data_IF_258370159691
#
_entry.id   IF_258370159691
#
_cell.length_a   1.000
_cell.length_b   1.000
_cell.length_c   1.000
_cell.angle_alpha   90.00
_cell.angle_beta   90.00
_cell.angle_gamma   90.00
#
_symmetry.space_group_name_H-M   'P 1'
#
loop_
_entity.id
_entity.type
_entity.pdbx_description
1 polymer ?
#
# COMPACT_ATOMS: atom_id res chain seq x y z
N UNK A 1 -37.13 4.39 -17.29
CA UNK A 1 -36.37 4.04 -15.97
C UNK A 1 -36.77 3.53 -15.08
N UNK A 2 -36.13 2.27 -14.38
CA UNK A 2 -35.04 1.93 -14.61
C UNK A 2 -34.72 0.57 -15.45
N UNK A 3 -33.65 -0.10 -16.07
CA UNK A 3 -32.19 -0.91 -14.90
C UNK A 3 -31.52 -0.94 -16.22
N UNK A 4 -30.13 -0.49 -15.96
CA UNK A 4 -29.16 -0.89 -17.24
C UNK A 4 -28.71 -2.26 -17.33
N UNK A 5 -28.98 -2.87 -18.66
CA UNK A 5 -28.73 -4.41 -18.99
C UNK A 5 -26.82 -4.45 -18.60
N UNK A 6 -26.37 -5.19 -17.90
CA UNK A 6 -24.89 -5.87 -17.97
C UNK A 6 -24.91 -6.84 -18.66
N UNK A 7 -24.97 -6.27 -19.97
CA UNK A 7 -24.45 -7.35 -21.38
C UNK A 7 -23.10 -7.15 -21.25
N UNK A 8 -22.07 -8.20 -20.51
CA UNK A 8 -20.59 -8.33 -20.99
C UNK A 8 -20.90 -9.27 -22.16
N UNK A 9 -20.16 -8.34 -23.26
CA UNK A 9 -20.10 -8.54 -24.65
C UNK A 9 -19.40 -10.15 -24.61
N UNK A 10 -19.35 -11.27 -24.40
CA UNK A 10 -19.21 -12.48 -24.73
C UNK A 10 -18.97 -12.85 -26.12
N UNK A 11 -17.60 -12.18 -26.90
CA UNK A 11 -17.49 -12.00 -28.36
C UNK A 11 -16.12 -11.88 -28.39
N UNK A 12 -14.63 -12.88 -28.93
CA UNK A 12 -13.98 -12.72 -29.09
C UNK A 12 -13.15 -12.53 -30.46
N UNK A 13 -12.69 -11.42 -31.14
CA UNK A 13 -12.28 -10.63 -32.08
C UNK A 13 -10.90 -10.35 -32.41
N UNK A 14 -10.59 -11.42 -33.29
CA UNK A 14 -9.09 -11.45 -33.60
C UNK A 14 -8.60 -9.91 -34.54
N UNK A 15 -7.80 -8.89 -33.91
CA UNK A 15 -7.36 -7.96 -34.62
C UNK A 15 -5.84 -8.16 -35.24
N UNK A 16 -5.33 -7.83 -36.48
CA UNK A 16 -4.58 -7.76 -37.16
C UNK A 16 -3.77 -6.63 -37.06
N UNK A 17 -2.42 -6.19 -37.61
CA UNK A 17 -1.66 -4.78 -37.53
C UNK A 17 -2.67 -4.00 -38.36
N UNK A 18 -3.17 -3.14 -37.76
CA UNK A 18 -4.00 -2.00 -38.21
C UNK A 18 -3.80 -0.68 -37.11
N UNK A 19 -4.71 0.70 -37.49
CA UNK A 19 -4.35 1.97 -36.61
C UNK A 19 -5.04 1.10 -35.44
N UNK A 20 -6.43 0.61 -35.65
CA UNK A 20 -7.31 -0.21 -34.61
C UNK A 20 -5.88 -0.33 -33.34
N UNK A 21 -5.66 -1.52 -33.44
CA UNK A 21 -4.37 -2.38 -32.79
C UNK A 21 -3.55 -1.16 -32.31
N UNK A 22 -2.92 -0.16 -32.90
CA UNK A 22 -1.97 1.08 -32.49
C UNK A 22 -3.12 1.33 -31.40
N UNK A 23 -4.19 1.79 -31.55
CA UNK A 23 -5.24 2.82 -30.23
C UNK A 23 -5.57 1.74 -29.31
N UNK A 24 -5.72 0.86 -29.49
CA UNK A 24 -5.64 -0.25 -28.11
C UNK A 24 -4.98 -0.73 -27.46
N UNK A 25 -3.60 -0.30 -28.32
CA UNK A 25 -2.05 -0.61 -27.80
C UNK A 25 -1.45 0.73 -26.75
N UNK A 26 -2.32 1.88 -27.40
CA UNK A 26 -2.07 3.40 -27.02
C UNK A 26 -2.63 3.17 -25.44
N UNK A 27 -3.81 2.33 -25.85
CA UNK A 27 -4.61 2.81 -24.47
C UNK A 27 -4.69 1.66 -23.31
N UNK A 28 -3.63 0.77 -23.74
CA UNK A 28 -3.23 0.31 -22.60
C UNK A 28 -1.99 0.60 -21.95
N UNK A 29 -1.09 0.92 -22.78
CA UNK A 29 0.20 1.75 -21.99
C UNK A 29 -0.30 2.76 -20.89
N UNK A 30 -1.11 3.72 -21.97
CA UNK A 30 -1.80 5.03 -21.10
C UNK A 30 -2.34 4.51 -19.77
N UNK A 31 -3.36 3.12 -19.82
CA UNK A 31 -3.93 2.97 -18.60
C UNK A 31 -2.92 2.08 -17.64
N UNK A 32 -1.73 1.60 -18.31
CA UNK A 32 -1.08 0.63 -17.29
C UNK A 32 -0.22 2.07 -16.66
N UNK A 33 0.51 2.77 -17.70
CA UNK A 33 0.73 3.92 -16.69
C UNK A 33 0.41 4.40 -15.63
N UNK A 34 -1.17 4.70 -15.71
CA UNK A 34 -1.94 5.13 -13.92
C UNK A 34 -2.00 4.07 -13.72
N UNK A 35 -1.90 2.90 -13.83
CA UNK A 35 -2.76 1.73 -13.19
C UNK A 35 -1.50 1.77 -11.52
N UNK A 36 -2.02 1.70 -10.32
CA UNK A 36 -1.58 1.70 -9.31
C UNK A 36 -1.01 -0.40 -8.91
N UNK A 37 0.42 -0.44 -8.85
CA UNK A 37 0.57 -1.81 -8.22
C UNK A 37 0.07 -2.48 -7.85
N UNK A 38 -0.46 -3.67 -8.41
CA UNK A 38 -1.22 -4.89 -7.27
C UNK A 38 -0.37 -5.88 -6.64
N UNK A 39 -0.79 -4.77 -5.24
CA UNK A 39 0.24 -5.56 -4.24
C UNK A 39 0.04 -7.00 -3.78
N UNK A 40 1.16 -7.87 -5.11
CA UNK A 40 1.00 -9.11 -4.81
C UNK A 40 1.52 -9.77 -3.43
N UNK A 41 0.73 -10.39 -2.81
CA UNK A 41 1.31 -10.25 -1.55
C UNK A 41 2.56 -11.47 -1.40
N UNK A 42 3.70 -10.33 -1.51
CA UNK A 42 4.71 -11.46 -1.80
C UNK A 42 5.76 -10.61 -1.19
N UNK A 43 5.89 -10.72 0.60
CA UNK A 43 7.14 -10.17 1.00
C UNK A 43 7.16 -8.32 1.49
N UNK A 44 6.03 -7.96 0.93
CA UNK A 44 5.97 -6.34 1.41
C UNK A 44 5.16 -6.15 2.36
N UNK A 45 4.47 -7.55 3.31
CA UNK A 45 4.11 -7.31 4.44
C UNK A 45 5.04 -6.89 5.78
N UNK A 46 6.55 -6.79 5.30
CA UNK A 46 7.45 -6.14 6.33
C UNK A 46 7.36 -4.59 6.25
N UNK A 47 7.04 -3.93 4.79
CA UNK A 47 6.66 -2.79 4.91
C UNK A 47 5.07 -2.42 5.81
N UNK A 48 3.99 -3.18 5.29
CA UNK A 48 2.95 -3.01 5.95
C UNK A 48 2.51 -2.53 7.67
N UNK A 49 3.12 -3.78 8.11
CA UNK A 49 3.12 -3.49 9.48
C UNK A 49 4.25 -2.66 10.41
N UNK A 50 5.36 -2.07 9.62
CA UNK A 50 6.39 -0.93 10.01
C UNK A 50 5.56 -0.18 9.80
N UNK A 51 5.44 0.53 8.65
CA UNK A 51 4.81 1.88 8.33
C UNK A 51 2.77 1.72 9.26
N UNK A 52 2.34 1.11 9.23
CA UNK A 52 1.31 1.11 10.36
C UNK A 52 1.69 1.32 11.59
N UNK A 53 2.82 0.70 12.09
CA UNK A 53 3.28 0.98 14.00
C UNK A 53 3.68 2.69 13.64
N UNK A 54 4.88 3.02 12.56
CA UNK A 54 5.05 4.37 12.82
C UNK A 54 4.00 5.32 12.05
N UNK A 55 2.77 5.42 11.76
CA UNK A 55 1.69 5.70 11.41
C UNK A 55 1.01 6.14 12.73
N UNK A 56 0.56 5.04 13.56
CA UNK A 56 0.46 4.72 14.68
C UNK A 56 1.28 5.67 15.85
N UNK A 57 2.27 5.75 15.80
CA UNK A 57 3.45 6.28 16.52
C UNK A 57 3.20 7.80 16.36
N UNK A 58 3.23 8.37 15.36
CA UNK A 58 3.24 9.37 15.14
C UNK A 58 1.77 9.82 15.01
N UNK A 59 0.63 9.44 14.97
CA UNK A 59 -0.72 9.49 15.90
C UNK A 59 -0.30 9.14 17.38
N UNK A 60 0.53 9.12 18.15
CA UNK A 60 0.49 9.40 19.64
C UNK A 60 -0.28 7.89 19.97
N UNK A 61 -0.52 6.43 19.34
CA UNK A 61 -1.27 6.01 20.08
C UNK A 61 0.31 4.79 20.95
N UNK A 62 -0.53 4.42 22.08
CA UNK A 62 0.51 3.59 23.22
C UNK A 62 0.19 2.24 22.39
N UNK A 63 1.61 1.45 22.89
CA UNK A 63 1.88 -0.03 22.05
C UNK A 63 0.56 -1.20 22.57
N UNK A 64 -0.09 -0.76 23.49
CA UNK A 64 -1.43 -1.22 23.54
C UNK A 64 -2.26 -1.39 22.68
N UNK A 65 -3.02 -0.03 22.22
CA UNK A 65 -3.77 0.32 21.12
C UNK A 65 -2.79 -0.43 19.92
N UNK A 66 -1.73 0.08 19.77
CA UNK A 66 -1.29 -0.69 18.42
C UNK A 66 -1.26 -2.17 18.55
N UNK A 67 -0.78 -2.73 19.06
CA UNK A 67 -1.52 -4.09 19.85
C UNK A 67 -2.91 -4.56 19.54
N UNK A 68 -3.83 -4.14 19.67
CA UNK A 68 -5.20 -3.91 19.64
C UNK A 68 -5.41 -4.02 18.04
N UNK A 69 -5.22 -2.79 17.24
CA UNK A 69 -5.36 -2.49 16.31
C UNK A 69 -4.57 -3.34 15.11
N UNK A 70 -3.77 -4.08 15.63
CA UNK A 70 -2.46 -4.69 14.22
C UNK A 70 -2.69 -6.41 14.84
N UNK A 71 -3.88 -6.70 15.71
CA UNK A 71 -3.81 -8.37 16.28
C UNK A 71 -2.71 -8.56 16.78
N UNK A 72 -1.78 -8.22 17.21
CA UNK A 72 -0.59 -8.60 17.56
C UNK A 72 -0.24 -8.59 19.42
N UNK A 73 0.22 -9.12 19.59
CA UNK A 73 0.86 -9.80 21.66
C UNK A 73 1.58 -8.13 21.25
N UNK A 74 1.82 -7.29 22.63
CA UNK A 74 2.04 -6.04 23.38
C UNK A 74 3.61 -6.19 22.87
N UNK A 75 4.41 -7.84 23.56
CA UNK A 75 5.75 -8.16 23.18
C UNK A 75 5.96 -7.89 21.76
N UNK A 76 5.11 -8.71 20.99
CA UNK A 76 5.44 -8.05 19.22
C UNK A 76 5.67 -6.79 19.13
N UNK A 77 4.64 -5.92 19.28
CA UNK A 77 5.01 -4.84 19.45
C UNK A 77 6.06 -3.86 19.73
N UNK A 78 6.49 -3.97 20.83
CA UNK A 78 7.33 -3.13 21.48
C UNK A 78 8.78 -3.75 20.97
N UNK A 79 8.56 -4.98 20.61
CA UNK A 79 10.11 -5.63 19.95
C UNK A 79 10.14 -4.80 18.21
N UNK A 80 8.84 -4.29 17.75
CA UNK A 80 9.02 -3.84 16.50
C UNK A 80 9.73 -2.05 16.26
N UNK A 81 8.88 -2.19 17.26
CA UNK A 81 8.84 -0.25 17.40
C UNK A 81 10.36 -0.34 18.20
N UNK A 82 11.11 -1.09 18.73
CA UNK A 82 12.57 -0.75 18.98
C UNK A 82 13.29 -0.77 18.03
N UNK A 83 12.84 -2.23 17.13
CA UNK A 83 13.72 -2.37 15.51
C UNK A 83 13.08 -1.12 14.86
N UNK A 84 11.91 -0.06 14.85
CA UNK A 84 11.90 0.78 13.69
C UNK A 84 12.85 2.43 14.71
N UNK A 85 12.73 2.65 15.52
CA UNK A 85 13.57 3.58 16.73
C UNK A 85 14.66 3.33 15.70
N UNK A 86 15.59 2.14 15.98
CA UNK A 86 17.21 1.96 15.38
C UNK A 86 17.11 2.15 13.80
N UNK A 87 16.08 1.43 13.42
CA UNK A 87 15.99 2.20 11.91
C UNK A 87 16.00 3.08 11.33
N UNK A 88 15.04 3.81 11.81
CA UNK A 88 14.91 5.27 11.76
C UNK A 88 16.01 6.32 12.36
N UNK A 89 16.91 5.92 13.39
CA UNK A 89 18.02 6.61 13.99
C UNK A 89 17.45 7.56 15.06
N UNK A 90 16.73 7.00 15.57
CA UNK A 90 15.30 7.86 16.88
C UNK A 90 15.65 7.10 17.92
N UNK A 91 15.56 7.99 19.06
CA UNK A 91 15.23 7.62 20.49
C UNK A 91 14.36 7.12 20.92
N UNK A 92 13.38 8.31 20.58
CA UNK A 92 12.41 8.32 21.00
C UNK A 92 10.54 8.16 20.26
N UNK A 93 9.80 7.30 20.16
CA UNK A 93 8.40 7.74 18.95
C UNK A 93 8.69 8.94 18.19
N UNK A 94 8.53 10.08 19.37
CA UNK A 94 8.48 11.74 18.39
C UNK A 94 9.76 11.99 17.46
N UNK A 95 10.62 11.45 18.00
CA UNK A 95 11.97 11.28 17.11
C UNK A 95 11.56 10.81 15.55
N UNK A 96 10.89 9.65 15.97
CA UNK A 96 10.77 8.54 14.78
C UNK A 96 9.81 9.33 13.90
N UNK A 97 8.79 9.66 14.79
CA UNK A 97 7.65 10.06 13.87
C UNK A 97 8.28 11.29 13.01
N UNK A 98 9.25 12.23 13.06
CA UNK A 98 9.93 13.62 12.14
C UNK A 98 10.47 12.96 11.41
N UNK A 99 11.23 11.75 11.65
CA UNK A 99 12.37 10.96 10.75
C UNK A 99 11.76 10.39 9.37
N UNK A 100 10.08 9.82 10.11
CA UNK A 100 9.88 9.20 9.14
C UNK A 100 8.91 10.29 8.00
N UNK A 101 8.64 11.19 8.39
CA UNK A 101 7.98 12.25 7.50
C UNK A 101 8.82 12.72 6.86
N UNK A 102 10.16 12.98 7.31
CA UNK A 102 11.39 13.62 6.31
C UNK A 102 11.75 12.53 5.42
N UNK A 103 11.27 11.37 5.42
CA UNK A 103 12.23 10.31 4.32
C UNK A 103 11.03 9.94 3.82
N UNK A 104 9.81 10.48 3.22
CA UNK A 104 8.70 10.30 2.97
C UNK A 104 7.47 8.91 3.66
N UNK A 105 7.68 8.41 4.50
CA UNK A 105 7.30 7.11 5.02
C UNK A 105 5.78 7.45 5.95
N UNK A 106 5.08 8.61 5.90
CA UNK A 106 4.18 9.00 6.21
C UNK A 106 2.88 9.51 5.44
#
# INVERSE_FOLDING_TARGET
MPEPDRTGLDGSLVVHASGLLNALSGLFETLWTLAMPVSAETEQDQLSDRDRSIMLMAAGATDEAIARRLHLSRRTVVRRIAALLDQLGATTRFQAGVQAAKRGLL
#
